data_IF_278441267697
#
_entry.id   IF_278441267697
#
_cell.length_a   1.000
_cell.length_b   1.000
_cell.length_c   1.000
_cell.angle_alpha   90.00
_cell.angle_beta   90.00
_cell.angle_gamma   90.00
#
_symmetry.space_group_name_H-M   'P 1'
#
loop_
_entity.id
_entity.type
_entity.pdbx_description
1 polymer ?
#
# COMPACT_ATOMS: atom_id res chain seq x y z
N UNK A 1 21.73 28.46 -24.97
CA UNK A 1 20.26 27.95 -23.84
C UNK A 1 20.06 27.08 -24.12
N UNK A 2 20.13 26.03 -24.15
CA UNK A 2 19.50 24.29 -24.97
C UNK A 2 18.71 24.10 -23.73
N UNK A 3 17.39 24.24 -23.98
CA UNK A 3 16.54 23.57 -22.98
C UNK A 3 16.11 22.15 -23.50
N UNK A 4 17.31 21.20 -22.43
CA UNK A 4 17.06 19.87 -22.68
C UNK A 4 15.68 19.12 -22.18
N UNK A 5 14.85 19.08 -23.29
CA UNK A 5 13.68 18.22 -23.34
C UNK A 5 13.84 16.76 -21.87
N UNK A 6 13.23 16.70 -21.25
CA UNK A 6 13.30 15.75 -20.59
C UNK A 6 13.02 14.43 -20.76
N UNK A 7 13.90 13.51 -21.39
CA UNK A 7 12.30 12.56 -21.68
C UNK A 7 11.26 11.90 -21.20
N UNK A 8 10.61 12.08 -21.78
CA UNK A 8 8.90 11.48 -21.14
C UNK A 8 9.03 9.62 -21.15
N UNK A 9 10.12 9.37 -20.77
CA UNK A 9 10.09 7.93 -20.53
C UNK A 9 10.73 7.25 -19.12
N UNK A 10 10.07 6.25 -18.81
CA UNK A 10 10.29 5.76 -17.21
C UNK A 10 11.45 4.73 -17.53
N UNK A 11 12.86 5.30 -16.81
CA UNK A 11 13.83 4.50 -16.53
C UNK A 11 13.76 2.82 -16.03
N UNK A 12 13.93 2.27 -16.56
CA UNK A 12 13.80 0.85 -15.75
C UNK A 12 15.49 -0.10 -15.75
N UNK A 13 16.14 0.17 -15.49
CA UNK A 13 17.78 -0.32 -15.81
C UNK A 13 17.61 -2.20 -15.09
N UNK A 14 17.26 -2.16 -14.25
CA UNK A 14 16.77 -3.31 -13.54
C UNK A 14 16.08 -4.28 -14.53
N UNK A 15 14.80 -3.96 -15.21
CA UNK A 15 14.21 -4.73 -16.10
C UNK A 15 14.89 -4.75 -17.72
N UNK A 16 15.83 -3.47 -17.36
CA UNK A 16 16.51 -4.23 -18.67
C UNK A 16 17.84 -5.09 -19.03
N UNK A 17 17.98 -4.81 -17.71
CA UNK A 17 19.30 -5.93 -17.35
C UNK A 17 18.86 -7.52 -17.15
N UNK A 18 17.80 -7.65 -16.34
CA UNK A 18 17.56 -9.00 -16.09
C UNK A 18 16.14 -9.45 -16.33
N UNK A 19 15.10 -8.84 -17.29
CA UNK A 19 14.69 -9.37 -18.31
C UNK A 19 14.50 -10.68 -19.11
N UNK A 20 15.73 -10.84 -19.31
CA UNK A 20 16.22 -11.96 -20.41
C UNK A 20 16.61 -13.53 -19.44
N UNK A 21 17.22 -13.14 -18.51
CA UNK A 21 17.19 -14.24 -17.42
C UNK A 21 15.50 -14.50 -17.05
N UNK A 22 14.86 -13.66 -16.92
CA UNK A 22 13.04 -13.90 -16.21
C UNK A 22 12.70 -14.82 -17.08
N UNK A 23 12.38 -14.10 -18.53
CA UNK A 23 11.80 -14.97 -19.50
C UNK A 23 12.11 -16.05 -19.94
N UNK A 24 13.48 -16.64 -20.00
CA UNK A 24 14.03 -17.69 -20.27
C UNK A 24 13.38 -18.71 -18.60
N UNK A 25 13.31 -18.02 -17.67
CA UNK A 25 12.88 -18.98 -16.48
C UNK A 25 11.52 -18.87 -16.60
N UNK A 26 10.47 -18.12 -17.25
CA UNK A 26 8.67 -18.16 -17.24
C UNK A 26 9.06 -19.26 -18.42
N UNK A 27 9.92 -19.53 -19.79
CA UNK A 27 9.33 -20.24 -21.03
C UNK A 27 9.97 -21.58 -20.04
N UNK A 28 10.69 -21.95 -19.61
CA UNK A 28 11.05 -23.06 -18.94
C UNK A 28 9.96 -23.99 -18.03
N UNK A 29 9.10 -22.74 -17.63
CA UNK A 29 8.05 -23.38 -16.87
C UNK A 29 6.55 -23.37 -17.55
N UNK A 30 6.87 -23.06 -18.73
CA UNK A 30 5.49 -23.57 -20.04
C UNK A 30 4.97 -21.79 -20.25
N UNK A 31 5.40 -20.96 -19.73
CA UNK A 31 4.86 -19.24 -20.13
C UNK A 31 5.25 -18.96 -21.47
N UNK A 32 5.44 -19.68 -22.65
CA UNK A 32 6.21 -19.31 -23.73
C UNK A 32 5.14 -18.32 -24.15
N UNK A 33 3.81 -18.23 -24.13
CA UNK A 33 2.48 -17.37 -24.49
C UNK A 33 2.72 -15.95 -24.27
N UNK A 34 3.54 -15.98 -22.73
CA UNK A 34 3.66 -14.49 -21.84
C UNK A 34 4.73 -13.95 -22.28
N UNK A 35 5.76 -15.12 -22.54
CA UNK A 35 7.09 -14.45 -23.29
C UNK A 35 7.21 -13.98 -24.47
N UNK A 36 6.21 -14.48 -25.36
CA UNK A 36 6.02 -13.55 -26.48
C UNK A 36 5.08 -12.49 -26.59
N UNK A 37 4.11 -12.16 -25.47
CA UNK A 37 3.82 -11.19 -25.51
C UNK A 37 5.02 -9.82 -24.65
N UNK A 38 5.38 -10.17 -23.82
CA UNK A 38 6.64 -9.52 -22.82
C UNK A 38 7.54 -9.33 -24.12
N UNK A 39 7.71 -9.76 -24.99
CA UNK A 39 8.83 -9.30 -25.74
C UNK A 39 8.41 -8.23 -26.79
N UNK A 40 7.17 -9.10 -27.32
CA UNK A 40 6.04 -7.65 -28.24
C UNK A 40 5.90 -6.25 -27.74
N UNK A 41 5.85 -6.52 -26.11
CA UNK A 41 5.77 -5.34 -25.13
C UNK A 41 6.66 -4.49 -24.92
N UNK A 42 8.09 -4.91 -24.85
CA UNK A 42 9.33 -4.58 -24.87
C UNK A 42 9.65 -3.30 -26.20
N UNK A 43 9.27 -4.05 -27.46
CA UNK A 43 9.00 -3.70 -28.82
C UNK A 43 8.32 -2.62 -28.97
N UNK A 44 7.22 -2.31 -27.55
CA UNK A 44 6.65 -0.95 -27.88
C UNK A 44 5.18 -1.13 -28.41
N UNK A 45 4.43 -2.48 -28.58
CA UNK A 45 3.22 -2.97 -28.12
C UNK A 45 2.89 -2.96 -26.81
N UNK A 46 1.40 -1.80 -27.24
CA UNK A 46 1.06 -1.63 -25.78
C UNK A 46 0.03 -2.85 -25.50
N UNK A 47 -0.95 -3.48 -26.47
CA UNK A 47 -2.11 -4.52 -26.42
C UNK A 47 -1.27 -5.60 -25.71
N UNK A 48 0.46 -5.78 -26.11
CA UNK A 48 1.19 -7.19 -25.67
C UNK A 48 1.21 -6.82 -24.30
N UNK A 49 1.52 -5.58 -24.20
CA UNK A 49 1.93 -5.18 -22.79
C UNK A 49 1.21 -5.44 -21.78
N UNK A 50 -0.54 -4.99 -21.78
CA UNK A 50 -1.76 -5.70 -21.59
C UNK A 50 -2.21 -7.19 -21.25
N UNK A 51 -1.66 -7.50 -22.61
CA UNK A 51 -2.21 -9.29 -22.47
C UNK A 51 -1.22 -9.50 -21.64
N UNK A 52 0.35 -9.18 -21.66
CA UNK A 52 1.21 -10.02 -20.84
C UNK A 52 0.75 -9.81 -19.44
N UNK A 53 0.48 -8.48 -18.55
CA UNK A 53 -0.22 -8.62 -17.64
C UNK A 53 -1.28 -9.79 -17.18
N UNK A 54 -2.31 -9.27 -17.77
CA UNK A 54 -3.35 -10.41 -17.98
C UNK A 54 -3.39 -11.73 -17.53
N UNK A 55 -1.99 -11.92 -18.10
CA UNK A 55 -1.68 -13.34 -18.25
C UNK A 55 -0.91 -13.64 -16.90
N UNK A 56 -0.29 -12.56 -16.89
CA UNK A 56 0.69 -12.81 -15.58
C UNK A 56 -0.70 -12.86 -14.00
N UNK A 57 -1.26 -11.90 -14.14
CA UNK A 57 -1.98 -11.96 -13.20
C UNK A 57 -3.11 -13.63 -13.34
N UNK A 58 -3.65 -13.69 -13.99
CA UNK A 58 -4.49 -15.00 -14.29
C UNK A 58 -3.32 -16.02 -13.50
N UNK A 59 -2.31 -16.14 -14.09
CA UNK A 59 -1.24 -17.12 -13.29
C UNK A 59 -1.17 -17.18 -11.62
N UNK A 60 -1.19 -15.36 -11.07
CA UNK A 60 -1.20 -14.97 -9.87
C UNK A 60 -2.32 -15.68 -9.01
N UNK A 61 -3.63 -15.91 -9.60
CA UNK A 61 -5.03 -16.62 -9.16
C UNK A 61 -5.25 -17.43 -9.58
N UNK A 62 -4.49 -18.22 -10.27
CA UNK A 62 -4.94 -19.92 -10.30
C UNK A 62 -4.97 -20.83 -9.54
N UNK A 63 -4.74 -20.30 -8.20
CA UNK A 63 -4.83 -21.01 -6.98
C UNK A 63 -4.34 -20.58 -5.71
N UNK A 64 -4.06 -21.37 -4.59
CA UNK A 64 -3.55 -20.71 -3.32
C UNK A 64 -2.63 -19.89 -3.67
N UNK A 65 -1.91 -18.46 -2.87
CA UNK A 65 -1.29 -17.79 -3.74
C UNK A 65 0.25 -18.12 -3.12
N UNK A 66 0.89 -19.27 -2.09
CA UNK A 66 1.53 -20.16 -1.59
C UNK A 66 2.21 -21.26 -2.53
N UNK A 67 1.28 -21.57 -3.58
CA UNK A 67 1.51 -22.50 -5.01
C UNK A 67 1.66 -21.94 -5.63
N UNK A 68 1.56 -21.02 -6.05
CA UNK A 68 1.74 -19.99 -7.27
C UNK A 68 3.50 -20.25 -7.74
N UNK A 69 4.27 -20.46 -8.23
CA UNK A 69 5.21 -20.53 -8.43
C UNK A 69 6.19 -18.60 -8.33
N UNK A 70 7.06 -18.24 -7.89
CA UNK A 70 7.27 -16.81 -7.68
C UNK A 70 8.19 -16.45 -8.64
N UNK A 71 7.92 -16.68 -10.04
CA UNK A 71 8.53 -15.94 -11.15
C UNK A 71 7.47 -15.60 -12.03
N UNK A 72 5.99 -15.93 -11.61
CA UNK A 72 5.06 -15.05 -11.91
C UNK A 72 4.54 -13.94 -11.40
N UNK A 73 5.33 -13.47 -10.19
CA UNK A 73 5.01 -12.04 -8.98
C UNK A 73 5.78 -11.23 -10.17
N UNK A 74 7.31 -11.91 -10.36
CA UNK A 74 8.39 -11.08 -11.00
C UNK A 74 7.84 -10.27 -12.74
N UNK A 75 7.24 -12.03 -13.13
CA UNK A 75 6.35 -11.80 -14.41
C UNK A 75 5.68 -10.45 -14.49
N UNK A 76 4.59 -10.33 -13.21
CA UNK A 76 3.88 -9.25 -12.90
C UNK A 76 3.64 -8.12 -13.50
N UNK A 77 5.21 -7.81 -12.31
CA UNK A 77 6.12 -6.48 -11.96
C UNK A 77 6.51 -6.01 -13.40
N UNK A 78 7.12 -7.05 -14.27
CA UNK A 78 7.74 -6.73 -15.82
C UNK A 78 6.53 -6.00 -16.47
N UNK A 79 5.53 -6.83 -16.77
CA UNK A 79 4.45 -6.61 -17.21
C UNK A 79 3.75 -5.22 -17.26
N UNK A 80 3.81 -4.88 -15.76
CA UNK A 80 3.27 -3.46 -15.01
C UNK A 80 4.21 -2.29 -15.37
N UNK A 81 5.46 -2.66 -15.65
CA UNK A 81 6.18 -1.49 -15.83
C UNK A 81 6.45 -1.35 -17.57
N UNK A 82 6.34 -2.52 -18.34
CA UNK A 82 5.90 -1.90 -19.31
C UNK A 82 5.20 -1.52 -19.80
N UNK A 83 3.42 -1.89 -19.34
CA UNK A 83 2.16 -1.16 -19.14
C UNK A 83 2.48 0.96 -18.75
N UNK A 84 3.25 0.80 -17.81
CA UNK A 84 3.30 2.06 -17.20
C UNK A 84 4.49 3.00 -18.35
N UNK A 85 5.24 2.29 -18.66
CA UNK A 85 6.11 2.88 -19.74
C UNK A 85 5.09 3.71 -20.96
N UNK A 86 3.86 3.00 -21.45
CA UNK A 86 3.16 3.80 -22.15
C UNK A 86 2.30 4.67 -21.93
N UNK A 87 1.69 4.37 -20.81
CA UNK A 87 0.81 5.75 -20.22
C UNK A 87 1.75 7.03 -19.99
N UNK A 88 2.51 6.87 -19.01
CA UNK A 88 3.18 7.91 -18.62
C UNK A 88 3.71 9.23 -19.93
N UNK A 89 4.18 8.44 -20.98
CA UNK A 89 4.46 9.62 -22.13
C UNK A 89 3.12 10.26 -22.72
N UNK A 90 1.67 9.35 -22.28
CA UNK A 90 0.35 9.74 -22.95
C UNK A 90 -0.03 10.97 -21.63
N UNK A 91 0.96 11.04 -20.94
CA UNK A 91 0.12 12.23 -19.84
C UNK A 91 -1.20 11.39 -18.65
N UNK A 92 -1.05 9.80 -18.98
CA UNK A 92 -2.03 9.57 -18.07
C UNK A 92 -1.41 9.15 -16.72
N UNK A 93 -1.19 10.37 -16.07
CA UNK A 93 -0.69 9.27 -14.64
C UNK A 93 -1.30 9.05 -14.06
N UNK A 94 -2.74 9.10 -13.59
CA UNK A 94 -3.36 8.29 -12.96
C UNK A 94 -2.98 6.40 -13.19
N UNK A 95 -3.71 6.51 -14.41
CA UNK A 95 -3.55 5.14 -15.06
C UNK A 95 -1.84 4.32 -15.12
N UNK A 96 -0.75 5.06 -15.24
CA UNK A 96 0.24 4.47 -14.82
C UNK A 96 0.82 4.32 -13.42
N UNK A 97 0.33 5.50 -12.43
CA UNK A 97 0.61 5.04 -10.98
C UNK A 97 -0.57 4.05 -10.26
N UNK A 98 -1.62 3.21 -11.00
CA UNK A 98 -2.18 2.61 -10.28
C UNK A 98 -1.72 1.20 -11.00
N UNK A 99 -1.48 1.07 -12.48
CA UNK A 99 -0.65 -0.31 -12.73
C UNK A 99 1.01 -0.25 -11.97
N UNK A 100 1.49 0.69 -11.77
CA UNK A 100 3.17 0.49 -10.73
C UNK A 100 2.39 0.29 -9.06
N UNK A 101 1.67 0.87 -8.42
CA UNK A 101 0.90 0.33 -7.23
C UNK A 101 0.32 -1.24 -7.52
N UNK A 102 -0.21 -1.69 -8.45
CA UNK A 102 -0.37 -3.10 -8.55
C UNK A 102 0.48 -4.29 -8.64
N UNK A 103 1.95 -3.62 -9.56
CA UNK A 103 3.00 -4.21 -9.83
C UNK A 103 3.95 -4.26 -8.25
N UNK A 104 3.44 -3.20 -7.08
CA UNK A 104 3.91 -2.94 -6.20
C UNK A 104 3.18 -3.91 -4.94
N UNK A 105 1.71 -4.22 -5.22
CA UNK A 105 1.22 -4.59 -3.98
C UNK A 105 1.21 -6.44 -4.32
N UNK A 106 0.96 -6.34 -5.35
CA UNK A 106 1.29 -8.18 -6.06
C UNK A 106 2.74 -9.05 -6.75
N UNK A 107 3.44 -7.78 -6.96
CA UNK A 107 4.85 -8.22 -7.99
C UNK A 107 5.62 -8.67 -6.71
N UNK A 108 6.76 -9.36 -7.45
CA UNK A 108 7.81 -10.12 -7.03
C UNK A 108 9.37 -8.87 -6.26
N UNK A 109 10.19 -9.02 -5.60
CA UNK A 109 11.15 -8.33 -5.69
C UNK A 109 12.27 -7.82 -6.87
N UNK A 110 11.88 -8.78 -8.17
CA UNK A 110 12.98 -8.96 -8.65
C UNK A 110 13.66 -7.09 -9.18
N UNK A 111 12.10 -6.69 -9.43
CA UNK A 111 11.68 -5.34 -10.55
C UNK A 111 11.37 -3.97 -8.99
N UNK A 112 11.27 -4.48 -7.81
CA UNK A 112 10.75 -3.45 -6.87
C UNK A 112 11.47 -1.88 -6.56
N UNK A 113 13.01 -1.94 -6.95
CA UNK A 113 13.88 -0.54 -7.27
C UNK A 113 12.79 0.32 -8.35
N UNK A 114 12.88 -0.98 -9.62
CA UNK A 114 12.35 0.31 -10.78
C UNK A 114 11.09 0.61 -10.63
N UNK A 115 9.95 -0.36 -10.08
CA UNK A 115 9.21 -0.24 -9.55
C UNK A 115 8.57 1.74 -8.82
N UNK A 116 9.49 1.27 -7.29
CA UNK A 116 9.41 2.21 -6.82
C UNK A 116 10.14 3.99 -7.18
N UNK A 117 10.90 3.83 -8.35
CA UNK A 117 11.56 4.61 -9.20
C UNK A 117 10.52 5.33 -10.44
N UNK A 118 9.91 4.45 -10.32
CA UNK A 118 8.73 5.34 -11.51
C UNK A 118 7.54 5.55 -10.66
N UNK A 119 6.97 4.84 -9.35
CA UNK A 119 6.13 5.36 -8.61
C UNK A 119 6.76 7.37 -8.14
N UNK A 120 7.58 7.08 -7.88
CA UNK A 120 8.45 8.88 -7.51
C UNK A 120 7.77 9.63 -9.09
N UNK A 121 8.93 8.96 -9.94
CA UNK A 121 8.43 9.78 -11.41
C UNK A 121 7.26 10.16 -11.70
N UNK A 122 6.20 9.08 -11.99
CA UNK A 122 4.67 9.64 -12.12
C UNK A 122 4.33 10.35 -11.52
N UNK A 123 4.40 10.30 -9.38
CA UNK A 123 4.01 10.68 -8.73
C UNK A 123 4.33 12.65 -8.86
N UNK A 124 5.54 12.71 -8.84
CA UNK A 124 5.95 13.86 -9.03
C UNK A 124 5.51 14.50 -10.31
N UNK A 125 5.46 14.18 -11.25
CA UNK A 125 4.82 14.81 -13.00
C UNK A 125 3.12 15.11 -12.75
N UNK A 126 2.78 13.80 -12.19
CA UNK A 126 1.14 14.05 -12.17
C UNK A 126 0.89 15.37 -11.05
N UNK A 127 1.52 15.62 -10.06
CA UNK A 127 1.78 16.69 -9.29
C UNK A 127 1.85 18.06 -10.04
N UNK A 128 3.11 18.17 -10.61
CA UNK A 128 3.08 19.31 -11.75
C UNK A 128 2.20 19.63 -12.56
N UNK A 129 1.45 19.00 -12.96
CA UNK A 129 0.36 18.89 -14.03
C UNK A 129 -1.20 19.48 -13.35
N UNK A 130 -0.85 18.94 -12.30
CA UNK A 130 -2.82 19.75 -11.13
C UNK A 130 -2.15 20.65 -10.69
N UNK A 131 -1.01 21.37 -10.52
CA UNK A 131 -0.76 22.78 -9.88
C UNK A 131 -1.34 23.88 -10.13
N UNK A 132 -2.62 23.67 -11.31
CA UNK A 132 -3.11 25.31 -11.57
C UNK A 132 -5.09 25.34 -10.82
N UNK A 133 -5.21 24.49 -9.85
CA UNK A 133 -6.37 24.73 -9.18
C UNK A 133 -6.26 24.85 -7.82
N UNK A 134 -6.95 25.70 -7.46
CA UNK A 134 -7.05 26.64 -6.12
C UNK A 134 -7.24 25.82 -4.85
N UNK A 135 -6.99 26.34 -3.69
CA UNK A 135 -7.25 26.90 -2.41
C UNK A 135 -8.48 25.65 -1.77
N UNK A 136 -8.41 24.67 -1.37
CA UNK A 136 -9.11 23.61 -0.48
C UNK A 136 -9.40 24.01 0.91
N UNK A 137 -10.94 24.53 1.32
CA UNK A 137 -11.01 25.46 2.19
C UNK A 137 -11.13 24.71 3.79
N UNK A 138 -9.94 24.90 4.50
CA UNK A 138 -10.03 24.22 5.99
C UNK A 138 -10.67 23.97 6.86
N UNK A 139 -11.80 22.75 6.60
CA UNK A 139 -12.80 22.66 7.59
C UNK A 139 -11.80 21.44 7.99
N UNK A 140 -11.57 21.66 9.63
CA UNK A 140 -10.99 20.64 10.37
C UNK A 140 -12.21 19.88 11.18
N UNK A 141 -12.79 18.84 10.38
CA UNK A 141 -13.29 17.28 11.29
C UNK A 141 -12.97 16.87 11.92
N UNK A 142 -12.91 16.30 13.03
CA UNK A 142 -12.52 15.78 14.05
C UNK A 142 -13.05 14.63 14.02
N UNK A 143 -11.79 13.66 13.49
CA UNK A 143 -12.07 12.26 12.77
C UNK A 143 -12.22 11.34 13.67
N UNK A 144 -12.82 11.45 14.39
CA UNK A 144 -13.60 10.62 15.58
C UNK A 144 -14.54 11.34 16.34
N UNK A 145 -16.11 11.27 16.28
CA UNK A 145 -16.86 11.32 17.38
C UNK A 145 -18.22 10.89 17.31
N UNK A 146 -18.10 9.25 17.44
CA UNK A 146 -18.90 8.51 17.59
C UNK A 146 -18.61 7.91 19.23
N UNK A 147 -19.52 8.33 19.81
CA UNK A 147 -19.57 7.33 21.62
C UNK A 147 -19.30 5.88 21.57
N UNK A 148 -18.38 5.33 21.98
CA UNK A 148 -17.98 4.18 21.99
C UNK A 148 -19.13 3.43 22.71
N UNK A 149 -20.06 2.80 22.12
CA UNK A 149 -21.02 1.81 22.36
C UNK A 149 -20.41 0.60 23.35
N UNK A 150 -20.12 0.48 24.71
CA UNK A 150 -19.37 -0.48 25.36
C UNK A 150 -20.53 -1.70 25.33
N UNK A 151 -21.76 -1.87 24.68
CA UNK A 151 -22.53 -3.00 25.07
C UNK A 151 -22.63 -3.61 24.07
N UNK A 152 -22.36 -2.98 22.79
CA UNK A 152 -22.30 -3.21 21.44
C UNK A 152 -20.55 -4.34 21.38
N UNK A 153 -19.94 -3.79 21.82
CA UNK A 153 -18.43 -4.57 22.02
C UNK A 153 -18.62 -5.53 22.46
N UNK A 154 -19.01 -5.25 23.77
CA UNK A 154 -19.09 -6.69 24.45
C UNK A 154 -20.11 -8.27 24.10
N UNK A 155 -20.66 -7.63 23.50
CA UNK A 155 -21.41 -9.03 22.59
C UNK A 155 -20.64 -9.52 21.45
N UNK A 156 -19.58 -8.60 20.96
CA UNK A 156 -18.94 -9.30 19.72
C UNK A 156 -17.75 -9.54 20.36
N UNK A 157 -17.05 -9.49 21.43
CA UNK A 157 -15.63 -9.82 21.87
C UNK A 157 -15.74 -11.21 22.57
N UNK A 158 -14.84 -11.79 22.04
CA UNK A 158 -14.39 -13.43 23.50
C UNK A 158 -14.93 -13.44 24.91
N UNK A 159 -15.45 -14.33 25.27
CA UNK A 159 -15.32 -13.96 26.68
C UNK A 159 -14.19 -13.82 27.29
N UNK A 160 -14.11 -13.41 28.56
CA UNK A 160 -13.05 -12.22 29.14
C UNK A 160 -12.12 -11.84 28.60
N UNK A 161 -12.50 -11.05 27.39
CA UNK A 161 -10.99 -9.99 26.11
C UNK A 161 -11.60 -8.63 27.14
N UNK A 162 -12.33 -8.37 27.87
CA UNK A 162 -12.63 -6.96 28.54
C UNK A 162 -12.34 -7.58 30.33
N UNK A 163 -11.55 -8.70 30.73
CA UNK A 163 -11.70 -9.59 32.17
C UNK A 163 -10.23 -9.18 32.34
N UNK A 164 -9.20 -7.84 31.99
CA UNK A 164 -8.12 -7.06 32.23
C UNK A 164 -8.75 -5.87 32.56
N UNK A 165 -9.69 -5.62 33.63
CA UNK A 165 -10.17 -4.28 34.51
C UNK A 165 -9.45 -2.92 33.72
N UNK A 166 -8.38 -3.22 33.80
CA UNK A 166 -7.44 -1.67 33.32
C UNK A 166 -5.78 -1.90 33.28
N UNK A 167 -5.97 -1.66 31.92
CA UNK A 167 -4.15 -1.62 31.30
C UNK A 167 -3.89 -0.06 32.07
N UNK A 168 -3.04 -0.53 32.83
CA UNK A 168 -2.34 0.73 32.98
C UNK A 168 -1.68 1.83 32.18
N UNK A 169 -1.72 3.20 32.19
CA UNK A 169 -1.00 3.87 31.79
C UNK A 169 0.11 4.76 32.05
N UNK A 170 1.13 4.79 31.38
CA UNK A 170 2.70 4.97 32.29
C UNK A 170 3.12 5.93 30.93
N UNK A 171 4.08 7.68 31.64
CA UNK A 171 4.17 8.53 31.66
C UNK A 171 5.39 8.12 31.49
N UNK A 172 7.07 8.63 30.36
CA UNK A 172 8.64 8.21 30.71
C UNK A 172 8.58 7.39 30.99
N UNK A 173 8.30 6.16 30.89
CA UNK A 173 8.63 4.70 30.97
C UNK A 173 10.45 4.08 30.41
N UNK A 174 11.09 3.87 31.28
CA UNK A 174 12.30 3.53 30.86
C UNK A 174 12.34 2.02 29.97
N UNK A 175 13.20 1.98 28.88
CA UNK A 175 13.44 1.01 28.60
C UNK A 175 13.94 -0.62 29.46
N UNK A 176 14.66 -0.41 30.35
CA UNK A 176 14.88 -1.12 31.88
C UNK A 176 13.16 -1.60 32.79
N UNK A 177 12.60 -0.37 32.56
CA UNK A 177 11.26 0.01 33.17
C UNK A 177 10.41 -1.13 32.74
N UNK A 178 10.39 -1.02 30.97
CA UNK A 178 9.22 -1.61 30.51
C UNK A 178 9.83 -2.93 30.27
N UNK A 179 11.21 -3.30 30.13
CA UNK A 179 11.31 -5.01 30.19
C UNK A 179 11.10 -5.55 31.42
N UNK A 180 11.63 -5.28 32.58
CA UNK A 180 11.39 -5.57 33.61
C UNK A 180 9.49 -5.69 34.17
N UNK A 181 8.46 -4.53 34.46
CA UNK A 181 7.67 -4.39 34.97
C UNK A 181 6.84 -5.22 33.80
N UNK A 182 6.59 -5.05 32.25
CA UNK A 182 5.28 -5.43 31.59
C UNK A 182 6.27 -6.10 30.49
N UNK A 183 7.22 -6.54 29.77
CA UNK A 183 7.20 -7.04 28.78
C UNK A 183 7.74 -8.84 28.82
N UNK A 184 8.61 -8.77 30.36
CA UNK A 184 9.01 -10.24 30.63
C UNK A 184 7.80 -10.57 31.52
N UNK A 185 6.70 -10.40 31.93
CA UNK A 185 5.91 -10.44 32.51
C UNK A 185 4.19 -11.01 31.81
N UNK A 186 4.64 -10.29 30.22
CA UNK A 186 3.52 -10.36 29.52
C UNK A 186 2.49 -9.53 29.73
N UNK A 187 2.60 -8.40 30.61
CA UNK A 187 1.58 -7.46 31.18
C UNK A 187 1.17 -6.40 30.32
N UNK A 188 0.11 -6.30 29.55
CA UNK A 188 0.18 -4.70 28.85
C UNK A 188 0.14 -3.49 29.71
N UNK A 189 0.55 -2.90 28.58
CA UNK A 189 0.85 -1.66 29.07
C UNK A 189 0.39 -0.37 28.33
N UNK A 190 -0.14 0.84 28.29
CA UNK A 190 0.04 2.10 27.59
C UNK A 190 0.95 2.97 28.06
N UNK A 191 2.12 3.29 26.89
CA UNK A 191 2.83 4.20 26.66
C UNK A 191 2.32 5.58 26.86
N UNK A 192 2.17 6.49 26.85
CA UNK A 192 1.00 7.82 26.58
C UNK A 192 2.43 9.18 25.90
N UNK A 193 3.10 9.10 26.37
CA UNK A 193 4.01 10.23 25.76
C UNK A 193 4.87 10.03 25.00
N UNK A 194 5.35 8.58 24.70
CA UNK A 194 6.75 8.31 23.63
C UNK A 194 6.38 8.97 22.18
N UNK A 195 5.22 9.05 21.38
CA UNK A 195 4.54 9.38 20.27
C UNK A 195 4.13 10.48 20.03
N UNK A 196 4.06 11.67 21.21
CA UNK A 196 3.37 12.96 21.58
C UNK A 196 4.29 13.88 20.55
N UNK A 197 5.37 13.53 20.79
CA UNK A 197 6.26 14.93 19.66
C UNK A 197 6.35 13.88 18.30
N UNK A 198 5.56 12.76 17.74
CA UNK A 198 5.44 12.47 15.74
C UNK A 198 5.05 13.66 15.22
N UNK A 199 5.38 14.21 13.84
CA UNK A 199 4.83 14.95 13.49
C UNK A 199 3.16 14.40 12.53
N UNK A 200 2.80 12.82 12.82
CA UNK A 200 1.64 12.50 12.23
C UNK A 200 0.39 13.23 13.32
N UNK A 201 0.81 14.08 14.62
CA UNK A 201 -0.45 14.40 15.47
C UNK A 201 -0.92 15.23 14.71
N UNK A 202 0.02 16.38 14.06
CA UNK A 202 -0.21 17.96 13.94
C UNK A 202 -0.49 17.44 12.37
N UNK A 203 -0.06 16.78 11.72
CA UNK A 203 0.37 16.93 9.66
C UNK A 203 -1.15 15.90 9.42
N UNK A 204 -1.03 15.14 10.09
CA UNK A 204 -2.55 14.05 9.28
C UNK A 204 -3.51 14.66 9.18
N UNK A 205 -4.05 15.44 8.46
CA UNK A 205 -5.37 15.74 8.22
C UNK A 205 -5.91 15.05 6.97
N UNK A 206 -7.14 15.26 6.86
CA UNK A 206 -7.73 14.74 5.62
C UNK A 206 -7.29 15.06 4.41
N UNK A 207 -7.27 15.86 4.19
CA UNK A 207 -6.97 16.89 3.31
C UNK A 207 -5.05 16.67 3.16
N UNK A 208 -4.13 16.50 3.58
CA UNK A 208 -2.57 16.29 3.87
C UNK A 208 -3.18 14.61 3.57
N UNK A 209 -3.64 13.54 3.67
CA UNK A 209 -3.89 12.62 3.49
C UNK A 209 -4.15 12.23 1.75
N UNK A 210 -5.01 12.89 1.43
CA UNK A 210 -5.74 12.92 0.50
C UNK A 210 -5.11 13.19 -0.61
N UNK A 211 -4.09 14.39 -0.12
CA UNK A 211 -3.00 15.35 -0.97
C UNK A 211 -1.88 14.63 -1.32
N UNK A 212 -1.45 14.08 -0.41
CA UNK A 212 0.17 12.71 -0.57
C UNK A 212 -0.31 11.77 -1.00
N UNK A 213 -1.39 11.26 -0.83
CA UNK A 213 -1.44 9.56 -0.88
C UNK A 213 -3.12 9.46 -1.84
N UNK A 214 -3.43 10.35 -2.27
CA UNK A 214 -5.43 10.47 -2.96
C UNK A 214 -5.03 9.48 -3.68
N UNK A 215 -4.12 9.32 -4.89
CA UNK A 215 -4.05 8.30 -6.34
C UNK A 215 -3.14 7.28 -6.08
N UNK A 216 -3.11 7.03 -4.71
CA UNK A 216 -2.29 5.64 -4.95
C UNK A 216 -3.35 4.75 -4.17
N UNK A 217 -3.41 3.42 -5.16
CA UNK A 217 -4.52 2.27 -4.96
C UNK A 217 -3.51 1.82 -3.43
N UNK A 218 -4.55 0.97 -2.79
CA UNK A 218 -4.80 0.63 -1.56
C UNK A 218 -5.38 -0.88 -1.32
N UNK A 219 -5.09 -1.99 -0.99
CA UNK A 219 -6.04 -3.19 -0.21
C UNK A 219 -7.25 -2.71 0.88
N UNK A 220 -8.41 -2.44 0.55
CA UNK A 220 -9.00 -2.40 1.51
C UNK A 220 -9.68 -3.62 1.73
N UNK A 221 -10.22 -3.70 3.03
CA UNK A 221 -11.24 -4.80 2.99
C UNK A 221 -12.64 -4.13 3.73
N UNK A 222 -13.76 -4.80 3.16
CA UNK A 222 -15.25 -4.35 2.81
C UNK A 222 -15.58 -5.61 3.85
N UNK A 223 -16.67 -5.20 5.03
CA UNK A 223 -17.25 -6.35 5.84
C UNK A 223 -17.47 -5.85 7.08
N UNK A 224 -18.22 -6.54 7.82
CA UNK A 224 -18.26 -6.48 9.16
C UNK A 224 -16.93 -7.11 10.12
N UNK A 225 -16.47 -8.35 9.92
CA UNK A 225 -14.96 -8.60 10.03
C UNK A 225 -14.65 -9.66 9.07
N UNK A 226 -13.75 -10.18 9.33
CA UNK A 226 -12.98 -11.20 8.34
C UNK A 226 -13.72 -12.70 8.64
N UNK A 227 -14.36 -12.90 9.52
CA UNK A 227 -15.16 -14.12 9.47
C UNK A 227 -16.21 -14.24 9.18
N UNK A 228 -17.06 -12.79 8.59
CA UNK A 228 -18.36 -13.26 7.54
C UNK A 228 -18.08 -13.21 6.00
N UNK A 229 -19.03 -13.88 5.92
CA UNK A 229 -19.08 -14.66 4.23
C UNK A 229 -19.08 -13.20 3.14
N UNK A 230 -19.57 -12.52 4.03
CA UNK A 230 -19.75 -10.99 2.94
C UNK A 230 -18.40 -10.05 3.09
N UNK A 231 -17.22 -10.66 3.76
CA UNK A 231 -15.77 -9.90 3.71
C UNK A 231 -15.47 -10.69 2.60
N UNK A 232 -14.69 -8.98 2.04
CA UNK A 232 -14.30 -9.17 0.95
C UNK A 232 -12.57 -8.21 0.40
N UNK A 233 -11.82 -8.41 -0.32
CA UNK A 233 -11.14 -7.48 -0.43
C UNK A 233 -11.06 -6.73 -1.61
N UNK A 234 -10.99 -5.42 -1.31
CA UNK A 234 -10.99 -4.58 -3.24
C UNK A 234 -9.60 -3.80 -3.25
N UNK A 235 -9.43 -3.14 -4.30
CA UNK A 235 -7.93 -2.12 -4.62
C UNK A 235 -8.77 -0.95 -5.04
N UNK A 236 -9.07 0.34 -4.24
CA UNK A 236 -9.38 1.03 -4.56
C UNK A 236 -8.37 2.35 -4.47
N UNK A 237 -8.56 3.63 -4.92
CA UNK A 237 -8.10 4.51 -4.80
C UNK A 237 -8.27 5.04 -3.15
N UNK A 238 -6.68 5.48 -2.18
CA UNK A 238 -6.70 6.02 -1.23
C UNK A 238 -8.12 7.28 -0.84
N UNK A 239 -7.85 8.10 -1.93
CA UNK A 239 -9.05 9.25 -2.55
C UNK A 239 -10.37 8.91 -1.86
N UNK A 240 -10.66 7.53 -2.56
CA UNK A 240 -12.28 6.83 -2.48
C UNK A 240 -11.69 6.24 -1.24
N UNK A 241 -11.18 5.52 -0.71
CA UNK A 241 -11.36 4.93 0.64
C UNK A 241 -11.41 6.36 1.77
N UNK A 242 -10.74 7.27 1.77
CA UNK A 242 -11.47 8.79 2.82
C UNK A 242 -12.48 8.64 2.39
N UNK A 243 -13.20 9.32 1.24
CA UNK A 243 -14.36 9.28 1.08
C UNK A 243 -15.94 8.40 1.88
N UNK A 244 -15.25 6.53 1.07
CA UNK A 244 -16.10 5.51 2.01
C UNK A 244 -16.04 6.20 3.38
N UNK A 245 -15.14 6.32 4.54
CA UNK A 245 -15.07 6.54 5.57
C UNK A 245 -15.79 8.18 5.96
N UNK A 246 -15.40 8.86 5.31
CA UNK A 246 -16.50 10.22 5.44
C UNK A 246 -18.32 9.93 5.40
N UNK A 247 -18.37 9.09 3.99
CA UNK A 247 -19.66 9.14 3.68
C UNK A 247 -20.54 7.83 4.79
N UNK A 248 -20.04 6.94 5.65
CA UNK A 248 -20.24 5.77 6.00
C UNK A 248 -20.60 6.65 7.43
N UNK A 249 -20.49 7.55 7.71
CA UNK A 249 -21.27 8.47 9.04
C UNK A 249 -22.78 8.24 9.30
N UNK A 250 -23.56 8.52 7.78
CA UNK A 250 -24.75 8.90 6.92
C UNK A 250 -25.71 7.67 7.01
N UNK A 251 -25.12 6.03 6.80
CA UNK A 251 -25.98 5.11 5.86
C UNK A 251 -25.53 4.06 6.92
N UNK A 252 -25.98 3.05 6.50
CA UNK A 252 -25.97 1.71 7.05
C UNK A 252 -25.05 0.57 5.83
N UNK A 253 -24.27 1.44 5.59
CA UNK A 253 -23.03 0.87 4.39
C UNK A 253 -21.78 0.41 5.30
N UNK A 254 -21.51 -0.93 4.27
CA UNK A 254 -20.77 -1.71 4.52
C UNK A 254 -19.48 -0.94 5.40
N UNK A 255 -19.06 -1.69 6.46
CA UNK A 255 -17.34 -0.81 6.95
C UNK A 255 -16.79 -1.55 5.94
N UNK A 256 -15.92 -0.25 5.63
CA UNK A 256 -14.53 -0.32 5.12
C UNK A 256 -13.14 0.00 6.11
N UNK A 257 -12.71 -0.89 5.84
CA UNK A 257 -10.86 -0.73 6.74
C UNK A 257 -9.66 -0.95 5.82
N UNK A 258 -9.02 -0.04 5.89
CA UNK A 258 -7.47 0.09 5.58
C UNK A 258 -6.74 -1.06 6.36
N UNK A 259 -6.07 -1.69 6.18
CA UNK A 259 -5.15 -2.62 7.74
C UNK A 259 -4.52 -3.49 6.78
N UNK A 260 -3.40 -4.14 7.43
CA UNK A 260 -2.50 -5.45 7.25
C UNK A 260 -1.78 -4.40 6.09
N UNK A 261 -1.63 -3.17 5.24
CA UNK A 261 -1.23 -2.53 4.55
C UNK A 261 0.26 -2.11 4.96
N UNK A 262 1.40 -2.18 4.64
CA UNK A 262 2.60 -1.08 4.40
C UNK A 262 2.33 -0.23 3.81
N UNK A 263 1.42 0.83 4.14
CA UNK A 263 1.38 1.93 3.44
C UNK A 263 2.44 3.06 3.83
N UNK A 264 3.16 2.94 4.24
CA UNK A 264 4.68 3.73 4.44
C UNK A 264 5.83 3.25 3.38
N UNK A 265 5.53 1.88 3.42
CA UNK A 265 6.50 1.75 2.40
C UNK A 265 5.93 2.03 0.75
N UNK A 266 4.70 2.10 0.28
CA UNK A 266 3.98 2.56 -0.63
C UNK A 266 4.42 3.86 -0.98
N UNK A 267 3.93 4.72 0.53
CA UNK A 267 3.47 6.21 0.97
C UNK A 267 4.84 6.74 1.13
N UNK A 268 6.18 6.96 0.54
CA UNK A 268 7.31 7.83 1.33
C UNK A 268 6.93 8.68 2.31
N UNK A 269 6.08 9.61 1.53
CA UNK A 269 5.64 10.91 2.18
C UNK A 269 4.82 11.30 3.41
N UNK A 270 4.41 9.72 3.72
CA UNK A 270 3.64 9.83 5.02
C UNK A 270 4.69 9.03 6.25
N UNK A 271 5.58 8.59 5.58
CA UNK A 271 6.40 7.53 6.22
C UNK A 271 7.94 8.77 6.68
N UNK A 272 7.22 8.48 8.12
CA UNK A 272 8.61 9.14 9.17
C UNK A 272 9.29 8.54 9.71
N UNK A 273 10.74 8.83 9.26
CA UNK A 273 11.98 8.02 9.77
C UNK A 273 11.53 7.46 11.01
N UNK A 274 10.94 8.26 11.98
CA UNK A 274 11.02 7.50 13.39
C UNK A 274 9.85 6.47 13.74
N UNK A 275 8.92 6.55 12.77
CA UNK A 275 7.96 5.08 12.80
C UNK A 275 7.96 4.32 11.85
N UNK A 276 8.93 4.31 11.01
CA UNK A 276 9.49 2.28 9.99
C UNK A 276 10.02 2.30 10.96
N UNK A 277 11.02 2.47 11.58
CA UNK A 277 12.00 2.30 13.02
C UNK A 277 11.14 1.86 14.08
N UNK A 278 10.41 2.06 14.57
CA UNK A 278 9.30 1.52 15.53
C UNK A 278 8.52 0.45 14.78
N UNK A 279 7.88 0.46 13.82
CA UNK A 279 7.14 -0.66 13.12
C UNK A 279 8.42 -2.17 12.99
N UNK A 280 9.51 -1.39 12.54
CA UNK A 280 10.48 -2.59 12.11
C UNK A 280 10.97 -3.25 13.53
N UNK A 281 11.04 -2.35 14.51
CA UNK A 281 10.86 -2.72 16.22
C UNK A 281 9.84 -3.86 16.16
N UNK A 282 8.88 -3.33 16.07
CA UNK A 282 7.79 -4.26 16.31
C UNK A 282 7.75 -5.20 15.46
N UNK A 283 8.17 -5.84 14.07
CA UNK A 283 7.78 -7.06 13.70
C UNK A 283 9.02 -7.54 13.72
N UNK A 284 10.39 -7.27 14.28
CA UNK A 284 11.27 -7.97 14.74
C UNK A 284 10.83 -8.70 16.14
N UNK A 285 10.31 -7.56 17.18
CA UNK A 285 9.96 -7.95 18.22
C UNK A 285 8.73 -9.08 18.63
N UNK A 286 7.31 -9.16 17.49
CA UNK A 286 6.92 -9.82 17.00
C UNK A 286 7.51 -11.45 16.48
N UNK A 287 8.18 -11.31 15.66
CA UNK A 287 8.98 -12.38 15.28
C UNK A 287 9.44 -13.62 16.33
N UNK A 288 10.19 -12.97 17.48
CA UNK A 288 10.77 -13.93 18.14
C UNK A 288 9.98 -14.90 19.26
N UNK A 289 8.65 -14.98 18.65
CA UNK A 289 7.21 -16.09 19.48
C UNK A 289 6.92 -16.59 18.92
#
# INVERSE_FOLDING_TARGET
MSNTAATDSLPTPTLDAEASGLLQTISSHGGYAYVSMATAAAAGDLRAAEAAREMAWEQLHSGPWHSVLPVWRDAYSMACLHVAKFYYPNGEFKEALRVLDMGLIMGGMLFRSDLDTSVKTVSERARKCDGNGEGAQKSRRKLVREEFDKAEALHVLPIKSLSCKIVVKRSALSLEGFMREHFLSGCPVIISDCMAHWPATTKWSMDYLKRVAGDRTVPVEVGKNYLCPEWKQELITFSQFLERIQSSESSSTLRTYLAQHPLFDQVSQVSFVHIQYILDLMHNFLLCY
#
